data_IF_025356439218
#
_entry.id   IF_025356439218
#
_cell.length_a   1.000
_cell.length_b   1.000
_cell.length_c   1.000
_cell.angle_alpha   90.00
_cell.angle_beta   90.00
_cell.angle_gamma   90.00
#
_symmetry.space_group_name_H-M   'P 1'
#
loop_
_entity.id
_entity.type
_entity.pdbx_description
1 polymer ?
#
# COMPACT_ATOMS: atom_id res chain seq x y z
N UNK A 1 -12.57 -30.86 28.99
CA UNK A 1 -11.88 -32.84 29.01
C UNK A 1 -12.50 -32.72 30.86
N UNK A 2 -12.56 -34.55 30.64
CA UNK A 2 -12.90 -35.15 31.98
C UNK A 2 -11.83 -36.23 32.41
N UNK A 3 -11.39 -36.64 33.42
CA UNK A 3 -10.58 -37.01 33.71
C UNK A 3 -11.18 -38.47 34.39
N UNK A 4 -11.56 -39.39 33.49
CA UNK A 4 -12.27 -40.65 33.87
C UNK A 4 -11.57 -41.96 34.32
N UNK A 5 -11.48 -42.77 35.22
CA UNK A 5 -10.88 -43.43 36.24
C UNK A 5 -12.03 -44.58 35.88
N UNK A 6 -11.03 -45.96 35.42
CA UNK A 6 -11.47 -47.14 35.11
C UNK A 6 -10.80 -48.18 36.39
N UNK A 7 -11.64 -48.72 37.21
CA UNK A 7 -11.12 -49.85 37.60
C UNK A 7 -10.98 -51.01 37.51
N UNK A 8 -10.13 -51.78 37.00
CA UNK A 8 -9.81 -53.23 36.04
C UNK A 8 -9.75 -54.15 37.51
N UNK A 9 -10.86 -54.65 37.58
CA UNK A 9 -10.41 -56.24 38.76
C UNK A 9 -11.00 -57.26 38.44
N UNK A 10 -9.77 -58.31 38.57
CA UNK A 10 -9.99 -59.70 37.99
C UNK A 10 -9.81 -60.44 39.25
N UNK A 11 -11.18 -60.86 40.05
CA UNK A 11 -11.63 -61.26 41.12
C UNK A 11 -11.20 -62.45 41.42
N UNK A 12 -11.01 -63.37 40.27
CA UNK A 12 -10.27 -64.62 40.73
C UNK A 12 -8.83 -64.59 40.96
N UNK A 13 -8.21 -63.65 40.33
CA UNK A 13 -6.69 -63.25 41.06
C UNK A 13 -6.38 -62.05 41.88
N UNK A 14 -7.47 -61.79 42.60
CA UNK A 14 -7.05 -60.28 43.69
C UNK A 14 -6.17 -59.56 43.07
N UNK A 15 -6.32 -59.41 41.90
CA UNK A 15 -6.13 -58.37 41.11
C UNK A 15 -6.54 -56.74 40.81
N UNK A 16 -6.27 -55.46 41.52
CA UNK A 16 -7.09 -54.38 40.80
C UNK A 16 -5.83 -53.48 40.35
N UNK A 17 -6.33 -53.39 39.02
CA UNK A 17 -5.51 -52.13 38.28
C UNK A 17 -6.75 -50.90 38.42
N UNK A 18 -6.15 -49.67 38.64
CA UNK A 18 -6.87 -48.30 38.76
C UNK A 18 -6.32 -47.18 37.40
N UNK A 19 -6.99 -47.34 35.96
CA UNK A 19 -6.47 -47.20 35.03
C UNK A 19 -7.25 -45.76 34.75
N UNK A 20 -6.48 -44.44 34.88
CA UNK A 20 -6.85 -43.12 34.22
C UNK A 20 -6.97 -43.01 33.28
N UNK A 21 -7.64 -42.53 32.26
CA UNK A 21 -7.58 -42.11 31.47
C UNK A 21 -8.08 -39.91 30.74
N UNK A 22 -7.59 -40.09 30.36
CA UNK A 22 -8.34 -38.84 29.94
C UNK A 22 -9.27 -38.18 28.29
N UNK A 23 -10.27 -38.02 28.88
CA UNK A 23 -11.05 -38.12 27.48
C UNK A 23 -11.62 -36.53 27.35
N UNK A 24 -11.27 -36.57 25.98
CA UNK A 24 -12.08 -35.19 24.94
C UNK A 24 -10.79 -34.78 24.48
N UNK A 25 -10.57 -33.73 24.02
CA UNK A 25 -9.46 -32.51 23.53
C UNK A 25 -9.38 -31.19 24.25
N UNK A 26 -8.23 -30.83 24.31
CA UNK A 26 -7.65 -29.41 24.66
C UNK A 26 -7.16 -28.34 24.13
N UNK A 27 -7.59 -28.28 22.72
CA UNK A 27 -6.88 -27.45 21.94
C UNK A 27 -6.71 -25.86 22.34
N UNK A 28 -4.97 -25.77 22.45
CA UNK A 28 -4.67 -23.93 22.59
C UNK A 28 -3.59 -23.73 21.39
N UNK A 29 -3.76 -22.24 21.20
CA UNK A 29 -2.81 -21.54 20.76
C UNK A 29 -1.51 -21.77 21.14
N UNK A 30 -0.64 -22.54 20.84
CA UNK A 30 0.56 -22.77 21.62
C UNK A 30 1.58 -21.51 20.99
N UNK A 31 1.82 -21.27 19.58
CA UNK A 31 2.23 -20.08 19.40
C UNK A 31 1.89 -19.37 18.41
N UNK A 32 2.02 -18.30 18.20
CA UNK A 32 2.07 -17.13 17.38
C UNK A 32 3.06 -16.50 16.36
N UNK A 33 3.40 -16.76 15.56
CA UNK A 33 4.50 -16.22 14.49
C UNK A 33 4.02 -15.26 13.48
N UNK A 34 4.60 -14.60 13.12
CA UNK A 34 4.68 -13.42 12.06
C UNK A 34 5.40 -14.33 11.00
N UNK A 35 5.33 -14.98 9.98
CA UNK A 35 5.90 -15.54 8.88
C UNK A 35 7.08 -14.35 8.40
N UNK A 36 7.90 -14.24 9.30
CA UNK A 36 9.26 -13.46 8.82
C UNK A 36 10.11 -13.80 8.03
N UNK A 37 9.39 -14.24 6.61
CA UNK A 37 10.29 -14.74 5.51
C UNK A 37 11.13 -13.56 5.27
N UNK A 38 10.19 -12.16 5.34
CA UNK A 38 11.28 -10.86 4.88
C UNK A 38 10.91 -10.02 6.03
N UNK A 39 11.40 -8.31 5.84
CA UNK A 39 11.40 -7.22 6.56
C UNK A 39 9.53 -6.92 6.18
N UNK A 40 8.94 -6.70 7.45
CA UNK A 40 7.84 -6.15 7.33
C UNK A 40 7.38 -4.61 7.26
N UNK A 41 6.88 -4.29 6.51
CA UNK A 41 6.78 -2.82 5.89
C UNK A 41 5.15 -2.10 5.77
N UNK A 42 5.01 -0.94 6.27
CA UNK A 42 3.71 -0.22 6.41
C UNK A 42 2.88 -0.21 4.99
N UNK A 43 1.53 -0.54 5.17
CA UNK A 43 0.74 -1.21 4.30
C UNK A 43 1.15 -2.12 3.91
N UNK A 44 2.19 -3.35 4.53
CA UNK A 44 1.70 -4.61 4.49
C UNK A 44 1.42 -5.57 4.43
N UNK A 45 0.84 -6.96 3.80
CA UNK A 45 -0.01 -7.63 4.64
C UNK A 45 1.44 -8.25 5.41
N UNK A 46 0.91 -8.68 6.43
CA UNK A 46 1.88 -9.60 7.20
C UNK A 46 0.69 -10.68 7.61
N UNK A 47 0.89 -12.15 6.76
CA UNK A 47 0.62 -13.19 7.81
C UNK A 47 0.91 -13.38 9.25
N UNK A 48 0.27 -14.08 9.76
CA UNK A 48 0.26 -15.10 11.33
C UNK A 48 0.02 -16.34 11.42
N UNK A 49 1.02 -16.99 11.33
CA UNK A 49 0.76 -18.63 11.32
C UNK A 49 0.75 -18.70 12.72
N UNK A 50 -0.62 -19.41 13.33
CA UNK A 50 -0.84 -19.52 14.62
C UNK A 50 -1.42 -21.13 14.44
N UNK A 51 -0.23 -21.63 15.35
CA UNK A 51 -0.40 -22.76 16.01
C UNK A 51 -0.86 -23.59 17.17
N UNK A 52 -1.53 -24.40 16.87
CA UNK A 52 -2.54 -24.77 17.80
C UNK A 52 -1.73 -26.69 18.06
N UNK A 53 -2.36 -26.80 19.45
CA UNK A 53 -1.42 -28.20 19.97
C UNK A 53 -2.82 -28.43 21.12
N UNK A 54 -2.98 -29.86 21.19
CA UNK A 54 -3.59 -30.86 22.60
C UNK A 54 -3.11 -30.72 23.57
N UNK A 55 -3.31 -29.71 24.14
CA UNK A 55 -2.14 -29.72 25.51
C UNK A 55 -2.58 -30.67 26.36
N UNK A 56 -4.03 -31.75 26.35
CA UNK A 56 -4.07 -33.24 26.79
C UNK A 56 -3.57 -34.11 26.22
N UNK A 57 -3.45 -33.93 25.14
CA UNK A 57 -3.30 -35.45 23.90
C UNK A 57 -3.01 -35.26 22.95
N UNK A 58 -0.84 -34.34 22.79
CA UNK A 58 -0.79 -33.92 21.64
C UNK A 58 -0.52 -34.73 20.09
N UNK A 59 -1.04 -36.15 20.61
CA UNK A 59 -1.05 -37.33 19.54
C UNK A 59 -2.44 -37.16 19.06
N UNK A 60 -3.55 -36.66 19.12
CA UNK A 60 -4.49 -36.32 18.66
C UNK A 60 -5.10 -35.87 17.58
N UNK A 61 -5.22 -36.68 16.55
CA UNK A 61 -5.79 -36.09 15.24
C UNK A 61 -6.99 -35.03 15.50
N UNK A 62 -6.12 -33.77 16.01
CA UNK A 62 -7.57 -32.54 15.87
C UNK A 62 -8.56 -32.18 15.31
N UNK A 63 -8.25 -32.49 13.98
CA UNK A 63 -8.78 -32.26 12.54
C UNK A 63 -10.28 -33.24 12.70
N UNK A 64 -10.14 -34.50 12.86
CA UNK A 64 -10.69 -35.32 12.48
C UNK A 64 -11.61 -35.50 14.18
N UNK A 65 -11.09 -35.13 15.40
CA UNK A 65 -11.82 -34.93 16.32
C UNK A 65 -12.94 -34.02 15.80
N UNK A 66 -12.45 -32.22 15.64
CA UNK A 66 -13.43 -31.49 15.58
C UNK A 66 -14.14 -31.52 14.41
N UNK A 67 -14.33 -32.37 13.40
CA UNK A 67 -14.97 -32.75 12.48
C UNK A 67 -15.96 -33.56 13.09
N UNK A 68 -15.60 -34.59 13.73
CA UNK A 68 -16.80 -35.52 14.23
C UNK A 68 -17.84 -35.18 15.50
N UNK A 69 -17.61 -34.23 15.93
CA UNK A 69 -18.49 -33.22 16.67
C UNK A 69 -18.72 -31.83 15.73
N UNK A 70 -18.77 -31.64 14.71
CA UNK A 70 -18.92 -30.58 13.21
C UNK A 70 -18.75 -29.40 14.13
N UNK A 71 -17.47 -28.83 14.54
CA UNK A 71 -16.95 -28.14 15.07
C UNK A 71 -16.12 -27.18 14.17
N UNK A 72 -16.07 -26.24 13.77
CA UNK A 72 -15.07 -25.42 12.94
C UNK A 72 -14.04 -24.39 13.52
N UNK A 73 -12.93 -24.43 14.08
CA UNK A 73 -11.91 -23.13 14.22
C UNK A 73 -12.15 -22.17 13.99
N UNK A 74 -12.29 -20.95 14.27
CA UNK A 74 -12.68 -19.81 14.39
C UNK A 74 -11.67 -18.88 15.15
N UNK A 75 -10.69 -17.85 14.24
CA UNK A 75 -9.56 -17.01 15.07
C UNK A 75 -9.95 -15.62 14.73
N UNK A 76 -9.99 -14.69 15.93
CA UNK A 76 -10.59 -13.40 16.21
C UNK A 76 -8.97 -12.94 16.52
N UNK A 77 -8.92 -12.12 15.36
CA UNK A 77 -7.83 -11.30 16.11
C UNK A 77 -8.04 -9.85 15.60
N UNK A 78 -7.47 -8.52 17.07
CA UNK A 78 -8.20 -7.95 17.35
C UNK A 78 -7.06 -7.08 17.61
N UNK A 79 -6.50 -5.40 16.98
CA UNK A 79 -5.51 -4.71 17.67
C UNK A 79 -6.26 -4.29 19.04
N UNK A 80 -5.15 -3.53 20.23
CA UNK A 80 -5.91 -3.15 21.40
C UNK A 80 -4.75 -2.44 21.70
N UNK A 81 -3.61 -2.09 21.56
CA UNK A 81 -2.92 -1.40 21.68
C UNK A 81 -1.60 -0.93 20.42
N UNK A 82 -0.82 -0.02 20.24
CA UNK A 82 -0.03 0.44 19.04
C UNK A 82 0.94 1.48 20.04
N UNK A 83 1.94 1.33 19.49
CA UNK A 83 3.40 1.96 19.80
C UNK A 83 3.57 2.44 18.79
N UNK A 84 3.59 4.01 18.08
CA UNK A 84 4.32 4.23 17.32
C UNK A 84 5.95 4.19 16.60
N UNK A 85 6.52 3.82 15.73
CA UNK A 85 8.01 3.98 15.26
C UNK A 85 7.61 4.75 13.95
N UNK A 86 8.68 6.43 14.35
CA UNK A 86 8.31 6.84 13.06
C UNK A 86 8.54 6.89 11.41
N UNK A 87 8.36 7.70 10.81
CA UNK A 87 8.73 7.54 9.51
C UNK A 87 10.28 7.87 9.34
N UNK A 88 10.75 8.23 8.22
CA UNK A 88 11.74 9.16 7.88
C UNK A 88 10.84 10.46 7.56
N UNK A 89 11.91 11.45 8.29
CA UNK A 89 11.16 12.74 8.24
C UNK A 89 10.62 13.48 7.09
N UNK A 90 11.15 13.02 6.06
CA UNK A 90 11.39 13.17 4.56
C UNK A 90 9.86 12.51 3.77
N UNK A 91 9.24 11.13 4.67
CA UNK A 91 8.71 10.62 3.70
C UNK A 91 7.54 10.58 4.84
N UNK A 92 7.29 11.07 6.07
CA UNK A 92 6.26 11.75 6.57
C UNK A 92 5.54 12.75 5.96
N UNK A 93 6.61 14.18 6.15
CA UNK A 93 6.24 15.29 5.18
C UNK A 93 5.70 15.21 3.86
N UNK A 94 6.28 14.43 3.20
CA UNK A 94 5.52 14.06 1.90
C UNK A 94 4.44 13.32 1.62
N UNK A 95 3.92 12.42 2.90
CA UNK A 95 2.54 11.61 3.11
C UNK A 95 1.71 12.65 3.72
N UNK A 96 1.72 13.79 4.81
CA UNK A 96 1.41 14.64 5.01
C UNK A 96 0.19 15.49 3.95
N UNK A 97 1.58 15.92 3.43
CA UNK A 97 1.11 16.80 2.52
C UNK A 97 0.44 16.01 1.40
N UNK A 98 0.60 15.07 0.88
CA UNK A 98 -0.23 13.84 0.04
C UNK A 98 -2.00 13.73 0.39
N UNK A 99 -1.71 13.63 1.78
CA UNK A 99 -3.44 13.42 2.61
C UNK A 99 -3.99 14.35 2.96
N UNK A 100 -3.24 15.88 2.50
CA UNK A 100 -4.25 17.03 2.58
C UNK A 100 -4.81 16.95 0.81
N UNK A 101 -4.81 16.92 0.05
CA UNK A 101 -5.38 17.07 -0.70
C UNK A 101 -5.99 16.02 -1.16
N UNK A 102 -6.29 14.96 -0.28
CA UNK A 102 -7.23 13.70 -0.44
C UNK A 102 -8.30 13.96 1.01
N UNK A 103 -9.25 14.93 1.32
CA UNK A 103 -10.39 14.55 1.77
C UNK A 103 -11.02 13.17 2.02
N UNK A 104 -11.10 12.75 3.67
CA UNK A 104 -11.66 11.79 3.74
C UNK A 104 -10.53 10.57 3.49
N UNK A 105 -9.70 10.89 3.59
CA UNK A 105 -8.39 9.56 3.39
C UNK A 105 -7.51 9.59 4.41
N UNK A 106 -7.77 9.24 5.63
CA UNK A 106 -6.46 8.92 6.88
C UNK A 106 -6.18 7.58 6.94
N UNK A 107 -4.80 8.56 7.60
CA UNK A 107 -4.19 7.36 8.06
C UNK A 107 -4.67 6.42 9.25
N UNK A 108 -5.05 5.16 8.42
CA UNK A 108 -5.78 4.57 10.27
C UNK A 108 -4.79 4.09 11.17
N UNK A 109 -5.02 4.35 12.02
CA UNK A 109 -4.05 4.15 13.46
C UNK A 109 -4.28 2.51 13.73
N UNK A 110 -5.48 1.89 13.59
CA UNK A 110 -5.57 0.65 13.83
C UNK A 110 -5.53 -0.17 12.29
N UNK A 111 -4.29 -1.34 12.43
CA UNK A 111 -4.58 -2.59 11.56
C UNK A 111 -5.39 -3.18 10.84
N UNK A 112 -5.84 -3.12 9.77
CA UNK A 112 -7.30 -3.79 8.83
C UNK A 112 -6.19 -4.78 9.30
N UNK A 113 -7.58 -5.64 10.14
CA UNK A 113 -7.57 -7.11 10.31
C UNK A 113 -7.91 -8.04 9.31
N UNK A 114 -7.36 -9.21 9.06
CA UNK A 114 -7.95 -10.28 7.60
C UNK A 114 -8.30 -11.09 7.94
N UNK A 115 -9.66 -11.95 8.10
CA UNK A 115 -9.74 -13.20 8.87
C UNK A 115 -10.42 -13.68 6.91
N UNK A 116 -10.50 -15.34 6.89
CA UNK A 116 -10.50 -15.96 5.93
C UNK A 116 -12.16 -16.33 6.31
N UNK A 117 -12.84 -16.35 5.61
CA UNK A 117 -14.57 -16.58 5.66
C UNK A 117 -14.79 -18.08 6.32
N UNK A 118 -14.06 -19.12 5.75
CA UNK A 118 -13.81 -20.60 6.69
C UNK A 118 -12.50 -20.69 7.01
N UNK A 119 -12.00 -21.64 8.14
CA UNK A 119 -10.89 -22.40 8.78
C UNK A 119 -11.06 -23.59 8.59
N UNK A 120 -9.40 -24.15 8.42
CA UNK A 120 -8.73 -25.59 8.15
C UNK A 120 -8.32 -25.71 9.47
N UNK A 121 -7.88 -26.56 9.81
CA UNK A 121 -6.49 -27.11 10.52
C UNK A 121 -5.21 -27.95 9.59
N UNK A 122 -4.67 -27.24 8.57
CA UNK A 122 -3.18 -28.23 8.45
C UNK A 122 -2.87 -28.84 8.94
N UNK A 123 -2.38 -30.19 9.15
CA UNK A 123 -0.85 -31.09 9.63
C UNK A 123 -0.09 -30.54 9.26
N UNK A 124 1.27 -30.12 10.12
CA UNK A 124 2.77 -29.73 9.53
C UNK A 124 3.57 -30.72 9.84
N UNK A 125 3.97 -30.60 11.37
CA UNK A 125 4.95 -32.43 11.25
C UNK A 125 3.86 -32.60 12.87
N UNK A 126 4.43 -33.92 13.62
CA UNK A 126 4.19 -34.08 14.98
C UNK A 126 3.29 -33.74 15.23
N UNK A 127 2.64 -33.58 16.22
CA UNK A 127 1.22 -32.73 17.50
C UNK A 127 0.94 -31.45 16.79
N UNK A 128 1.35 -30.98 15.37
CA UNK A 128 1.35 -29.42 15.37
C UNK A 128 0.59 -29.32 14.78
N UNK A 129 -0.67 -28.31 14.56
CA UNK A 129 -1.47 -27.94 13.63
C UNK A 129 -1.54 -26.55 13.23
N UNK A 130 -1.72 -26.43 12.24
CA UNK A 130 -1.18 -24.20 11.70
C UNK A 130 -3.11 -24.52 11.20
N UNK A 131 -3.80 -23.33 11.59
CA UNK A 131 -5.03 -22.55 11.03
C UNK A 131 -4.89 -21.66 9.61
N UNK A 132 -5.34 -22.14 8.72
CA UNK A 132 -5.20 -22.01 7.28
C UNK A 132 -6.44 -21.57 6.73
N UNK A 133 -7.10 -20.44 6.14
CA UNK A 133 -8.34 -20.32 5.45
C UNK A 133 -8.63 -21.02 4.33
N UNK A 134 -10.01 -21.91 4.37
CA UNK A 134 -10.38 -22.12 3.27
C UNK A 134 -10.38 -21.72 1.91
N UNK A 135 -9.73 -22.05 0.77
CA UNK A 135 -9.36 -21.26 -0.16
C UNK A 135 -10.72 -20.82 -1.03
N UNK A 136 -10.39 -19.46 -1.27
CA UNK A 136 -11.24 -18.46 -2.01
C UNK A 136 -10.27 -18.20 -3.59
N UNK A 137 -9.74 -18.82 -4.16
CA UNK A 137 -9.89 -18.78 -5.77
C UNK A 137 -9.65 -19.77 -6.52
N UNK A 138 -9.60 -19.82 -8.00
CA UNK A 138 -9.27 -20.19 -9.15
C UNK A 138 -8.11 -19.00 -9.70
N UNK A 139 -7.08 -19.06 -9.44
CA UNK A 139 -5.66 -18.85 -10.73
C UNK A 139 -4.74 -19.38 -10.74
N UNK A 140 -4.59 -20.15 -11.52
CA UNK A 140 -3.04 -20.61 -11.72
C UNK A 140 -2.47 -21.78 -10.96
N UNK A 141 -3.08 -22.87 -10.58
CA UNK A 141 -2.68 -24.60 -10.65
C UNK A 141 -1.32 -24.71 -9.46
N UNK A 142 -1.14 -23.83 -8.54
CA UNK A 142 0.17 -23.66 -7.75
C UNK A 142 -0.43 -23.16 -6.52
N UNK A 143 -0.43 -24.28 -5.58
CA UNK A 143 -0.62 -24.39 -3.99
C UNK A 143 0.60 -23.16 -3.67
N UNK A 144 0.33 -21.59 -3.15
CA UNK A 144 1.46 -20.69 -2.31
C UNK A 144 1.08 -21.04 -0.55
N UNK A 145 2.15 -21.56 0.14
CA UNK A 145 1.66 -21.75 1.43
C UNK A 145 1.46 -20.68 2.36
N UNK A 146 1.77 -19.62 1.97
CA UNK A 146 1.64 -18.89 3.37
C UNK A 146 0.69 -17.37 2.56
N UNK A 147 -0.67 -17.70 1.78
CA UNK A 147 -1.69 -16.99 1.32
C UNK A 147 -3.22 -17.12 1.94
N UNK A 148 -3.34 -18.03 2.41
CA UNK A 148 -4.15 -18.09 3.55
C UNK A 148 -4.16 -18.06 5.38
N UNK A 149 -2.99 -17.63 5.60
CA UNK A 149 -3.00 -17.68 6.89
C UNK A 149 -3.53 -16.34 7.05
N UNK A 150 -4.30 -16.06 8.70
CA UNK A 150 -4.66 -15.21 8.88
C UNK A 150 -3.64 -13.94 8.80
N UNK A 151 -4.29 -12.93 8.78
CA UNK A 151 -3.08 -11.48 9.42
C UNK A 151 -3.68 -10.19 9.10
N UNK A 152 -3.02 -9.37 8.74
CA UNK A 152 -3.55 -7.91 9.08
C UNK A 152 -2.42 -6.93 8.24
N UNK A 153 -2.48 -5.68 7.99
CA UNK A 153 -2.02 -5.10 7.27
C UNK A 153 -1.77 -3.67 8.45
N UNK A 154 -0.65 -3.82 8.52
CA UNK A 154 -0.06 -2.25 9.96
C UNK A 154 -0.16 -1.10 8.94
N UNK A 155 -0.60 0.09 9.40
CA UNK A 155 -0.72 1.02 8.59
C UNK A 155 0.15 2.21 8.83
N UNK A 156 1.27 1.66 9.80
CA UNK A 156 2.35 2.61 10.23
C UNK A 156 3.07 1.34 10.88
N UNK A 157 4.66 2.27 10.86
CA UNK A 157 5.72 1.48 11.69
C UNK A 157 5.24 1.34 13.12
N UNK A 158 5.76 0.18 13.96
CA UNK A 158 5.21 0.32 15.56
C UNK A 158 5.26 -0.88 16.30
N UNK A 159 4.78 -1.08 16.84
CA UNK A 159 4.80 -2.44 18.27
C UNK A 159 3.39 -2.51 18.31
N UNK A 160 2.98 -3.14 17.59
CA UNK A 160 1.16 -3.63 17.92
C UNK A 160 0.99 -4.88 18.90
N UNK A 161 0.08 -4.42 19.64
CA UNK A 161 -0.31 -5.16 20.46
C UNK A 161 -1.61 -6.07 20.11
N UNK A 162 -1.83 -7.09 19.90
CA UNK A 162 -2.56 -8.38 19.16
C UNK A 162 -3.75 -8.94 20.18
N UNK A 163 -4.64 -8.55 20.81
CA UNK A 163 -5.35 -10.02 21.12
C UNK A 163 -6.15 -11.14 20.22
N UNK A 164 -5.63 -12.04 20.28
CA UNK A 164 -5.93 -13.39 19.85
C UNK A 164 -6.75 -14.54 20.32
N UNK A 165 -7.76 -14.42 19.76
CA UNK A 165 -8.36 -15.41 20.29
C UNK A 165 -9.24 -16.74 19.85
N UNK A 166 -8.76 -17.91 19.69
CA UNK A 166 -9.06 -19.36 19.12
C UNK A 166 -10.66 -19.37 19.99
N UNK A 167 -11.75 -20.07 18.90
CA UNK A 167 -13.02 -20.12 19.12
C UNK A 167 -13.27 -21.40 18.37
N UNK A 168 -14.43 -21.72 18.60
CA UNK A 168 -14.37 -23.45 17.84
C UNK A 168 -16.06 -23.32 17.86
N UNK A 169 -17.13 -23.15 16.15
CA UNK A 169 -18.35 -23.20 16.16
C UNK A 169 -18.77 -24.06 15.42
N UNK A 170 -20.04 -24.44 15.73
CA UNK A 170 -20.64 -25.99 15.49
C UNK A 170 -21.33 -25.10 14.32
N UNK A 171 -21.77 -26.13 13.17
CA UNK A 171 -22.48 -25.94 12.09
C UNK A 171 -24.15 -24.72 11.79
N UNK A 172 -24.81 -24.81 13.38
CA UNK A 172 -25.42 -24.08 13.48
C UNK A 172 -25.58 -22.84 14.12
N UNK A 173 -24.51 -22.11 14.14
CA UNK A 173 -24.34 -20.63 14.91
C UNK A 173 -24.42 -20.54 16.34
N UNK A 174 -25.19 -21.68 17.04
CA UNK A 174 -24.91 -21.65 18.27
C UNK A 174 -23.46 -22.09 19.12
N UNK A 175 -23.09 -21.21 19.34
CA UNK A 175 -21.89 -21.33 19.98
C UNK A 175 -21.34 -22.38 20.93
N UNK A 176 -21.02 -23.27 20.09
CA UNK A 176 -20.17 -24.33 21.36
C UNK A 176 -19.87 -23.59 22.39
N UNK A 177 -19.62 -23.98 23.52
CA UNK A 177 -19.03 -23.35 25.37
C UNK A 177 -17.61 -22.73 24.57
N UNK A 178 -17.41 -21.62 24.78
CA UNK A 178 -16.16 -20.71 24.83
C UNK A 178 -14.97 -21.64 25.17
N UNK A 179 -14.34 -22.83 24.44
CA UNK A 179 -13.14 -23.28 25.00
C UNK A 179 -12.42 -22.28 24.03
N UNK A 180 -11.75 -21.12 24.59
CA UNK A 180 -10.45 -20.03 23.87
C UNK A 180 -10.10 -19.40 24.56
N UNK A 181 -9.17 -20.37 24.76
CA UNK A 181 -8.09 -19.09 25.13
C UNK A 181 -7.32 -17.66 25.05
N UNK A 182 -7.73 -16.69 25.62
CA UNK A 182 -7.58 -15.40 24.62
C UNK A 182 -6.14 -15.06 24.78
N UNK A 183 -5.15 -14.91 24.25
CA UNK A 183 -3.40 -14.33 24.26
C UNK A 183 -3.31 -13.37 23.64
N UNK A 184 -2.38 -12.32 24.28
CA UNK A 184 -2.26 -11.19 23.82
C UNK A 184 -0.97 -11.06 23.64
N UNK A 185 -0.36 -10.82 22.25
CA UNK A 185 1.12 -11.00 21.69
C UNK A 185 1.34 -9.04 20.90
N UNK A 186 2.33 -8.53 21.67
CA UNK A 186 3.33 -7.86 21.24
C UNK A 186 3.95 -8.10 19.84
N UNK A 187 3.59 -7.65 18.82
CA UNK A 187 4.32 -7.94 17.23
C UNK A 187 4.87 -6.67 16.63
N UNK A 188 6.53 -6.18 16.71
CA UNK A 188 7.30 -5.46 16.15
C UNK A 188 7.21 -5.29 14.86
N UNK A 189 6.52 -4.12 14.20
CA UNK A 189 6.92 -4.13 12.60
C UNK A 189 7.36 -2.50 12.62
N UNK A 190 9.12 -2.75 12.26
CA UNK A 190 10.34 -1.83 12.33
C UNK A 190 11.15 -2.51 11.67
N UNK A 191 11.63 -1.48 10.83
CA UNK A 191 13.00 -1.96 10.16
C UNK A 191 14.11 -2.40 11.15
N UNK A 192 14.54 -3.34 11.12
CA UNK A 192 15.95 -4.14 11.91
C UNK A 192 17.36 -3.02 11.93
N UNK A 193 17.92 -2.27 10.63
CA UNK A 193 18.22 -1.23 10.55
C UNK A 193 18.39 -0.43 10.03
N UNK A 194 19.40 0.44 10.04
CA UNK A 194 19.05 1.73 8.66
C UNK A 194 19.27 1.28 7.29
N UNK A 195 19.95 0.10 7.04
CA UNK A 195 19.77 -0.82 5.70
C UNK A 195 18.44 -0.96 5.00
N UNK A 196 17.68 -1.49 5.84
CA UNK A 196 16.30 -1.98 5.73
C UNK A 196 15.28 -0.63 5.42
N UNK A 197 15.26 0.17 6.52
CA UNK A 197 14.92 1.63 6.72
C UNK A 197 15.39 2.18 5.14
N UNK A 198 16.60 2.13 4.77
CA UNK A 198 16.89 2.67 3.15
C UNK A 198 15.86 2.02 2.25
N UNK A 199 15.93 1.18 2.46
CA UNK A 199 14.92 0.18 1.31
C UNK A 199 13.68 0.59 0.89
N UNK A 200 12.89 1.52 2.05
CA UNK A 200 11.55 2.00 2.05
C UNK A 200 11.32 3.12 1.51
N UNK A 201 12.72 3.96 1.43
CA UNK A 201 12.72 5.63 0.99
C UNK A 201 12.16 5.90 0.04
N UNK A 202 11.00 7.02 0.17
CA UNK A 202 10.46 7.81 -1.09
C UNK A 202 9.50 6.45 -1.53
N UNK A 203 9.41 5.66 -1.59
CA UNK A 203 8.37 4.50 -2.10
C UNK A 203 7.60 4.45 -0.84
N UNK A 204 7.53 4.49 0.64
CA UNK A 204 6.54 4.11 1.62
C UNK A 204 5.34 4.97 1.23
N UNK A 205 5.44 6.58 1.19
CA UNK A 205 4.34 7.67 1.26
C UNK A 205 3.34 6.48 -0.43
N UNK A 206 3.85 6.18 -1.17
CA UNK A 206 2.92 5.42 -2.28
C UNK A 206 2.12 4.53 -1.93
N UNK A 207 3.03 3.28 -0.92
CA UNK A 207 2.34 2.48 -0.61
C UNK A 207 1.14 2.32 0.75
N UNK A 208 1.36 3.60 1.21
CA UNK A 208 0.76 4.05 2.38
C UNK A 208 -0.61 4.27 2.02
N UNK A 209 -0.18 5.41 1.14
CA UNK A 209 -1.65 6.21 0.35
C UNK A 209 -2.33 5.56 -0.07
N UNK A 210 -1.61 4.82 -0.95
CA UNK A 210 -2.56 3.29 -1.90
C UNK A 210 -3.48 2.78 -0.77
N UNK A 211 -2.94 2.16 0.27
CA UNK A 211 -3.88 1.18 1.37
C UNK A 211 -4.89 1.98 2.01
N UNK A 212 -4.44 3.53 2.01
CA UNK A 212 -5.69 3.73 3.00
C UNK A 212 -6.32 4.82 1.72
N UNK A 213 -6.54 4.57 0.37
CA UNK A 213 -7.22 5.31 -0.43
C UNK A 213 -8.19 4.10 -0.63
N UNK A 214 -7.48 2.88 -0.48
CA UNK A 214 -8.44 1.56 -1.21
C UNK A 214 -8.20 0.73 -0.39
N UNK A 215 -8.61 0.86 0.89
CA UNK A 215 -8.25 -0.03 1.87
C UNK A 215 -8.79 -1.80 1.99
N UNK A 216 -8.72 -2.88 2.37
CA UNK A 216 -9.14 -4.45 2.10
C UNK A 216 -8.48 -4.64 0.69
N UNK A 217 -9.50 -5.69 0.26
CA UNK A 217 -8.85 -7.02 -1.07
C UNK A 217 -7.76 -6.28 -1.59
N UNK A 218 -8.72 -4.83 -2.37
CA UNK A 218 -8.22 -4.53 -3.21
C UNK A 218 -6.43 -3.77 -2.82
N UNK A 219 -6.30 -3.44 -2.13
CA UNK A 219 -5.33 -2.70 -1.02
C UNK A 219 -4.34 -3.91 -1.14
N UNK A 220 -5.01 -5.54 -0.20
CA UNK A 220 -4.23 -6.39 -0.23
C UNK A 220 -3.04 -7.02 -1.48
N UNK A 221 -3.95 -7.13 -2.85
CA UNK A 221 -3.30 -7.96 -4.07
C UNK A 221 -1.87 -6.89 -4.25
N UNK A 222 -2.26 -5.86 -4.40
CA UNK A 222 -0.67 -4.69 -4.58
C UNK A 222 0.20 -4.81 -3.76
N UNK A 223 -0.24 -4.83 -2.68
CA UNK A 223 0.78 -4.69 -1.08
C UNK A 223 1.10 -6.52 -1.12
N UNK A 224 0.28 -7.18 -1.67
CA UNK A 224 1.63 -8.24 -1.42
C UNK A 224 2.54 -8.39 -2.37
N UNK A 225 2.66 -8.20 -3.50
CA UNK A 225 3.61 -7.54 -4.40
C UNK A 225 4.66 -6.20 -4.25
N UNK A 226 4.02 -5.62 -3.16
CA UNK A 226 4.70 -4.78 -2.84
C UNK A 226 6.13 -5.19 -2.20
N UNK A 227 5.39 -5.94 -0.93
CA UNK A 227 6.34 -6.49 0.05
C UNK A 227 7.62 -6.81 -0.13
N UNK A 228 7.43 -7.93 -1.34
CA UNK A 228 8.76 -8.36 -1.64
C UNK A 228 9.61 -7.80 -2.98
N UNK A 229 8.76 -6.51 -3.33
CA UNK A 229 10.23 -5.47 -4.39
C UNK A 229 10.45 -4.35 -3.14
N UNK A 230 10.03 -4.00 -2.75
CA UNK A 230 10.70 -3.40 -1.30
C UNK A 230 11.80 -4.31 -0.44
N UNK A 231 11.85 -5.35 -0.12
CA UNK A 231 12.77 -6.22 0.01
C UNK A 231 14.08 -6.64 -0.58
N UNK A 232 13.71 -6.94 -1.77
CA UNK A 232 14.86 -6.10 -3.11
C UNK A 232 15.37 -5.18 -3.49
N UNK A 233 14.56 -3.65 -3.13
CA UNK A 233 15.13 -3.03 -3.36
C UNK A 233 14.76 -2.51 -4.06
N UNK A 234 13.98 -3.11 -5.14
CA UNK A 234 13.36 -2.56 -6.49
C UNK A 234 12.43 -1.85 -6.52
N UNK A 235 12.66 -0.37 -6.40
CA UNK A 235 11.65 1.15 -6.07
C UNK A 235 10.98 1.18 -7.74
N UNK A 236 11.97 1.23 -8.81
CA UNK A 236 11.03 1.46 -9.84
C UNK A 236 10.13 0.64 -9.97
N UNK A 237 9.99 -1.30 -9.93
CA UNK A 237 9.28 -1.94 -10.30
C UNK A 237 7.87 -1.64 -9.61
N UNK A 238 8.17 -1.57 -8.37
CA UNK A 238 7.14 -1.35 -7.21
C UNK A 238 6.17 0.32 -8.00
N UNK A 239 7.04 1.18 -8.12
CA UNK A 239 6.63 2.19 -8.31
C UNK A 239 5.90 1.52 -9.93
N UNK A 240 6.45 1.09 -10.95
CA UNK A 240 4.76 0.81 -11.78
C UNK A 240 3.91 0.15 -11.16
N UNK A 241 3.91 -0.98 -10.19
CA UNK A 241 2.75 -1.97 -9.84
C UNK A 241 1.67 -0.88 -8.98
N UNK A 242 2.27 0.17 -8.20
CA UNK A 242 1.68 0.91 -7.54
C UNK A 242 0.52 2.44 -8.78
N UNK A 243 1.56 2.46 -9.78
CA UNK A 243 1.14 3.58 -10.94
C UNK A 243 0.02 2.65 -11.38
N UNK A 244 0.19 1.58 -12.26
CA UNK A 244 -0.84 0.46 -12.68
C UNK A 244 -2.07 1.06 -11.81
N UNK A 245 -1.68 0.49 -10.37
CA UNK A 245 -2.95 0.37 -9.26
C UNK A 245 -3.88 1.62 -9.53
N UNK A 246 -2.98 2.89 -9.05
CA UNK A 246 -3.53 4.03 -8.84
C UNK A 246 -4.29 4.39 -10.40
N UNK A 247 -3.89 4.24 -11.18
CA UNK A 247 -4.51 4.20 -12.02
C UNK A 247 -5.75 3.47 -13.04
N UNK A 248 -5.90 2.89 -12.47
CA UNK A 248 -7.11 1.49 -12.67
C UNK A 248 -8.08 2.11 -11.54
N UNK A 249 -7.69 2.57 -10.38
CA UNK A 249 -8.93 2.67 -9.33
C UNK A 249 -9.34 3.87 -9.46
N UNK A 250 -8.62 4.58 -9.70
CA UNK A 250 -8.92 6.28 -10.48
C UNK A 250 -9.60 6.77 -11.45
N UNK A 251 -10.01 5.30 -12.31
CA UNK A 251 -10.75 5.61 -13.55
C UNK A 251 -12.48 5.06 -13.23
N UNK A 252 -12.66 5.96 -14.44
CA UNK A 252 -13.97 5.86 -14.57
C UNK A 252 -14.12 5.08 -15.29
N UNK A 253 -15.13 3.45 -14.31
CA UNK A 253 -15.45 2.50 -15.65
C UNK A 253 -16.73 2.30 -15.63
N UNK A 254 -17.36 2.63 -16.36
CA UNK A 254 -18.89 2.53 -17.27
C UNK A 254 -20.08 1.67 -16.45
N UNK A 255 -19.79 1.23 -15.52
CA UNK A 255 -20.24 -0.31 -15.10
C UNK A 255 -20.65 0.66 -13.57
N UNK A 256 -21.20 1.55 -12.69
CA UNK A 256 -21.32 2.38 -11.86
C UNK A 256 -22.40 1.41 -11.13
N UNK A 257 -21.57 0.69 -9.91
CA UNK A 257 -22.43 0.23 -9.07
C UNK A 257 -22.03 0.31 -7.57
N UNK A 258 -23.18 0.87 -6.73
CA UNK A 258 -22.81 1.10 -5.95
C UNK A 258 -22.16 0.87 -4.45
N UNK A 259 -21.88 -0.48 -4.77
CA UNK A 259 -21.59 -1.81 -4.07
C UNK A 259 -19.78 -1.89 -4.08
N UNK A 260 -19.14 -1.47 -5.04
CA UNK A 260 -17.77 -1.58 -5.69
C UNK A 260 -16.90 -0.46 -4.91
N UNK A 261 -15.45 -0.77 -5.78
CA UNK A 261 -14.84 0.93 -5.99
C UNK A 261 -14.92 2.01 -6.02
N UNK A 262 -16.08 2.10 -6.42
CA UNK A 262 -16.85 3.49 -6.89
C UNK A 262 -17.75 4.16 -5.87
N UNK A 263 -17.72 2.78 -4.97
CA UNK A 263 -18.66 3.51 -3.79
C UNK A 263 -17.21 4.16 -3.00
N UNK A 264 -16.26 3.66 -2.82
CA UNK A 264 -15.29 4.70 -2.33
C UNK A 264 -14.48 5.91 -2.97
N UNK A 265 -14.70 6.13 -4.40
CA UNK A 265 -14.38 7.31 -4.75
C UNK A 265 -15.41 8.29 -4.53
N UNK A 266 -16.73 7.70 -4.27
CA UNK A 266 -17.84 8.77 -4.11
C UNK A 266 -17.83 9.09 -2.47
N UNK A 267 -17.28 8.08 -1.33
CA UNK A 267 -16.80 8.55 -0.40
C UNK A 267 -15.67 9.72 -0.61
N UNK A 268 -14.58 9.62 -1.10
CA UNK A 268 -13.28 11.14 -0.90
C UNK A 268 -14.14 12.17 -1.95
N UNK A 269 -14.43 11.65 -3.25
CA UNK A 269 -15.78 13.10 -3.93
C UNK A 269 -16.48 14.09 -2.91
N UNK A 270 -17.71 12.97 -1.95
CA UNK A 270 -18.76 13.90 -1.14
C UNK A 270 -17.24 14.14 0.12
N UNK A 271 -16.45 13.44 0.60
CA UNK A 271 -15.48 14.48 1.98
C UNK A 271 -14.82 15.08 0.88
N UNK A 272 -14.07 16.10 0.14
CA UNK A 272 -13.69 16.96 -1.13
C UNK A 272 -14.95 17.72 -0.87
N UNK A 273 -15.91 18.00 -0.98
CA UNK A 273 -17.18 19.03 -1.06
C UNK A 273 -17.54 18.79 0.33
N UNK A 274 -17.28 18.45 1.59
CA UNK A 274 -17.60 18.81 3.00
C UNK A 274 -19.41 18.36 2.92
N UNK A 275 -19.78 17.21 2.14
CA UNK A 275 -21.51 16.88 1.89
C UNK A 275 -20.98 15.47 2.68
N UNK A 276 -22.19 14.91 2.96
CA UNK A 276 -22.51 13.62 2.86
C UNK A 276 -22.65 12.74 1.50
N UNK A 277 -22.36 11.72 1.55
CA UNK A 277 -22.21 10.90 0.00
C UNK A 277 -23.80 10.85 -0.53
N UNK A 278 -24.80 10.52 0.25
CA UNK A 278 -26.35 10.72 -0.53
C UNK A 278 -26.27 12.33 -1.22
N UNK A 279 -26.09 12.97 -0.57
CA UNK A 279 -25.98 14.44 -1.16
C UNK A 279 -25.07 15.18 -2.31
N UNK A 280 -24.26 14.01 -2.51
CA UNK A 280 -23.83 14.52 -3.48
C UNK A 280 -24.37 14.12 -4.81
N UNK A 281 -24.76 15.21 -5.74
CA UNK A 281 -25.11 14.97 -7.03
C UNK A 281 -24.50 14.36 -8.19
N UNK A 282 -24.90 13.60 -8.67
CA UNK A 282 -24.28 12.28 -9.51
C UNK A 282 -23.85 13.67 -11.09
N UNK A 283 -24.15 14.42 -11.22
CA UNK A 283 -23.46 15.48 -12.23
C UNK A 283 -22.27 15.68 -11.83
N UNK A 284 -21.95 16.44 -10.54
CA UNK A 284 -21.41 16.87 -10.24
C UNK A 284 -19.65 15.62 -9.59
N UNK A 285 -20.35 14.43 -9.14
CA UNK A 285 -19.67 13.36 -9.02
C UNK A 285 -18.95 13.15 -10.03
N UNK A 286 -19.37 12.71 -11.73
CA UNK A 286 -19.21 12.49 -12.39
C UNK A 286 -17.22 13.54 -13.10
N UNK A 287 -17.85 15.04 -12.68
CA UNK A 287 -16.60 15.40 -13.37
C UNK A 287 -15.69 15.84 -12.79
N UNK A 288 -15.60 15.15 -11.34
CA UNK A 288 -15.04 15.47 -10.46
C UNK A 288 -14.03 14.20 -10.42
N UNK A 289 -14.48 13.03 -10.48
CA UNK A 289 -13.73 11.88 -11.13
C UNK A 289 -13.25 11.51 -12.64
N UNK A 290 -13.70 12.37 -13.29
CA UNK A 290 -13.06 12.62 -14.83
C UNK A 290 -12.11 12.89 -14.72
N UNK A 291 -11.90 14.19 -13.91
CA UNK A 291 -10.55 15.06 -13.49
C UNK A 291 -9.59 14.19 -12.78
N UNK A 292 -10.15 13.29 -11.88
CA UNK A 292 -9.34 12.92 -10.30
C UNK A 292 -8.08 12.16 -10.76
N UNK A 293 -7.38 11.29 -12.18
CA UNK A 293 -6.50 11.08 -12.47
C UNK A 293 -5.50 11.96 -13.20
N UNK A 294 -5.90 13.30 -13.42
CA UNK A 294 -5.56 14.25 -13.98
C UNK A 294 -4.95 15.28 -12.59
N UNK A 295 -5.80 15.38 -11.77
CA UNK A 295 -5.57 15.94 -10.38
C UNK A 295 -4.83 15.50 -9.22
N UNK A 296 -4.69 14.16 -9.13
CA UNK A 296 -3.84 12.98 -8.62
C UNK A 296 -3.05 13.15 -9.14
N UNK A 297 -2.37 12.99 -10.31
CA UNK A 297 -0.70 13.14 -11.03
C UNK A 297 -0.50 14.58 -10.48
N UNK A 298 -1.09 15.78 -10.54
CA UNK A 298 -1.24 17.06 -10.61
C UNK A 298 -0.51 16.97 -8.74
N UNK A 299 -1.33 16.31 -8.04
CA UNK A 299 -0.77 16.47 -6.55
C UNK A 299 0.58 15.93 -6.18
N UNK A 300 0.54 14.02 -6.58
CA UNK A 300 1.27 13.37 -6.50
C UNK A 300 2.53 13.52 -6.94
N UNK A 301 2.55 13.62 -8.41
CA UNK A 301 3.73 14.05 -9.22
C UNK A 301 4.19 15.14 -9.22
N UNK A 302 3.48 16.30 -8.60
CA UNK A 302 3.95 17.30 -8.24
C UNK A 302 4.78 17.61 -7.20
N UNK A 303 4.36 16.97 -6.05
CA UNK A 303 5.43 16.98 -5.11
C UNK A 303 6.58 16.28 -5.00
N UNK A 304 6.89 14.71 -6.02
CA UNK A 304 7.78 14.19 -6.14
C UNK A 304 8.95 14.72 -6.94
N UNK A 305 8.23 15.85 -8.32
CA UNK A 305 9.09 16.27 -8.91
C UNK A 305 9.20 17.84 -8.43
N UNK A 306 8.90 18.36 -7.10
CA UNK A 306 9.48 19.64 -6.36
C UNK A 306 10.53 19.18 -5.79
N UNK A 307 10.36 17.91 -5.06
CA UNK A 307 11.17 17.16 -4.04
C UNK A 307 12.61 17.23 -5.07
N UNK A 308 12.63 15.96 -6.25
CA UNK A 308 13.38 16.30 -6.99
C UNK A 308 14.08 17.50 -7.18
N UNK A 309 13.45 18.81 -7.68
CA UNK A 309 14.22 19.61 -8.27
C UNK A 309 14.65 20.56 -6.84
N UNK A 310 14.01 20.21 -6.02
CA UNK A 310 14.71 20.91 -4.51
C UNK A 310 16.34 20.15 -4.43
N UNK A 311 16.57 19.06 -5.24
CA UNK A 311 17.80 18.65 -4.60
C UNK A 311 18.49 19.15 -5.79
N UNK A 312 18.14 19.65 -6.84
CA UNK A 312 19.25 19.96 -7.77
C UNK A 312 19.88 21.53 -7.65
N UNK A 313 19.56 22.39 -6.63
CA UNK A 313 20.14 23.91 -5.82
C UNK A 313 21.56 23.50 -6.29
N UNK A 314 22.90 24.43 -6.21
CA UNK A 314 24.00 24.14 -6.37
C UNK A 314 24.71 25.19 -5.09
N UNK A 315 24.58 23.99 -3.89
CA UNK A 315 25.28 24.36 -2.49
C UNK A 315 26.40 23.68 -2.53
N UNK A 316 27.81 24.03 -1.84
CA UNK A 316 28.64 23.42 -2.25
C UNK A 316 28.75 22.78 -0.66
N UNK A 317 28.20 21.18 -1.42
CA UNK A 317 28.36 20.42 -0.17
C UNK A 317 29.82 19.76 -0.07
N UNK A 318 29.95 19.40 0.93
CA UNK A 318 31.22 18.19 0.95
C UNK A 318 31.02 17.25 -0.01
N UNK A 319 32.05 16.07 0.44
CA UNK A 319 31.40 14.57 -0.96
C UNK A 319 30.53 13.53 -0.28
N UNK A 320 30.47 13.39 0.83
CA UNK A 320 29.53 12.72 1.74
C UNK A 320 28.55 12.89 1.39
N UNK A 321 27.79 14.20 1.55
CA UNK A 321 26.46 14.99 1.53
C UNK A 321 26.34 15.11 -0.47
N UNK A 322 27.08 15.33 -1.24
CA UNK A 322 27.06 15.58 -2.35
C UNK A 322 26.74 13.65 -2.65
N UNK A 323 27.53 12.97 -2.24
CA UNK A 323 26.90 11.13 -2.24
C UNK A 323 25.77 11.06 -1.90
N UNK A 324 24.94 11.32 -0.82
CA UNK A 324 23.76 11.08 -0.18
C UNK A 324 22.96 11.75 -1.34
N UNK A 325 22.63 13.15 -1.72
CA UNK A 325 21.93 14.03 -3.03
C UNK A 325 21.82 12.87 -4.00
N UNK A 326 23.25 12.82 -4.86
CA UNK A 326 22.59 11.54 -5.85
C UNK A 326 22.16 10.97 -5.73
N UNK A 327 22.18 9.90 -4.96
CA UNK A 327 21.77 8.38 -4.65
C UNK A 327 19.85 8.67 -4.46
N UNK A 328 19.78 10.04 -3.41
CA UNK A 328 18.64 10.59 -2.91
C UNK A 328 17.54 10.98 -4.83
N UNK A 329 18.84 11.66 -5.20
CA UNK A 329 17.79 12.16 -6.81
C UNK A 329 17.77 11.19 -7.52
N UNK A 330 19.10 9.84 -8.18
CA UNK A 330 18.29 8.69 -8.68
C UNK A 330 17.43 8.14 -8.63
N UNK A 331 17.08 7.76 -7.06
CA UNK A 331 16.07 7.03 -6.60
C UNK A 331 14.12 7.81 -6.55
N UNK A 332 14.63 9.14 -6.82
CA UNK A 332 13.48 9.69 -6.82
C UNK A 332 12.27 9.77 -8.33
N UNK A 333 14.07 9.65 -9.40
CA UNK A 333 14.25 9.76 -10.95
C UNK A 333 13.20 7.99 -10.83
N UNK A 334 13.85 7.16 -10.08
CA UNK A 334 13.20 5.98 -10.58
C UNK A 334 11.98 5.66 -10.28
N UNK A 335 11.51 6.44 -8.86
CA UNK A 335 10.16 6.52 -8.68
C UNK A 335 9.38 6.71 -9.59
N UNK A 336 9.50 8.11 -9.97
CA UNK A 336 8.73 8.90 -10.68
C UNK A 336 8.32 8.58 -12.34
N UNK A 337 10.25 7.55 -13.10
CA UNK A 337 9.92 6.93 -14.03
C UNK A 337 8.88 5.90 -14.08
N UNK A 338 8.86 5.02 -12.69
CA UNK A 338 8.53 3.64 -12.56
C UNK A 338 6.77 4.18 -12.93
N UNK A 339 6.44 4.97 -11.67
CA UNK A 339 5.10 5.71 -11.38
C UNK A 339 4.61 5.84 -12.74
N UNK A 340 5.05 6.99 -13.46
CA UNK A 340 4.41 7.51 -14.88
C UNK A 340 4.16 6.11 -15.84
N UNK A 341 4.96 5.31 -15.91
CA UNK A 341 5.16 4.49 -16.73
C UNK A 341 4.21 3.30 -16.46
N UNK A 342 3.58 2.69 -14.85
CA UNK A 342 2.38 2.62 -14.83
C UNK A 342 1.19 3.25 -14.59
N UNK A 343 1.41 4.49 -14.54
CA UNK A 343 0.13 5.21 -14.46
C UNK A 343 -0.22 5.98 -15.97
N UNK A 344 0.12 5.46 -16.62
CA UNK A 344 -0.24 5.96 -18.45
C UNK A 344 -0.54 6.92 -18.37
N UNK A 345 -0.09 7.06 -20.18
CA UNK A 345 -0.72 8.59 -20.82
C UNK A 345 -0.17 9.57 -20.62
N UNK A 346 0.60 10.00 -19.26
CA UNK A 346 1.20 11.35 -18.59
C UNK A 346 2.98 11.60 -18.60
N UNK A 347 2.95 12.62 -18.76
CA UNK A 347 4.52 12.68 -18.33
C UNK A 347 4.51 14.17 -17.29
N UNK A 348 5.69 14.82 -16.84
CA UNK A 348 6.08 15.15 -15.83
C UNK A 348 7.08 16.70 -16.50
N UNK A 349 6.83 17.74 -16.34
CA UNK A 349 8.02 18.86 -16.66
C UNK A 349 8.01 19.75 -15.14
N UNK A 350 9.25 20.14 -15.23
CA UNK A 350 9.47 20.93 -14.16
C UNK A 350 10.04 22.16 -14.49
N UNK A 351 10.03 23.47 -14.12
CA UNK A 351 10.80 24.58 -13.95
C UNK A 351 11.05 25.27 -12.66
N UNK A 352 12.53 25.19 -12.01
CA UNK A 352 12.68 25.87 -10.51
C UNK A 352 12.47 27.23 -10.43
N UNK A 353 11.85 27.39 -9.24
CA UNK A 353 11.93 28.92 -9.29
C UNK A 353 12.56 29.67 -9.11
N UNK A 354 14.26 28.99 -8.74
CA UNK A 354 15.03 29.48 -8.82
C UNK A 354 15.37 30.74 -9.61
N UNK A 355 15.92 31.66 -9.46
CA UNK A 355 15.87 32.53 -11.06
C UNK A 355 14.71 32.83 -12.00
N UNK A 356 13.29 32.22 -11.52
CA UNK A 356 12.08 32.46 -12.17
C UNK A 356 11.12 33.84 -11.90
N UNK A 357 11.29 34.43 -12.64
CA UNK A 357 10.47 35.64 -12.37
C UNK A 357 8.89 35.44 -13.05
N UNK A 358 8.54 34.72 -14.26
CA UNK A 358 7.61 34.48 -14.73
C UNK A 358 7.63 33.37 -15.57
N UNK A 359 6.42 32.64 -15.18
CA UNK A 359 6.03 31.67 -15.98
C UNK A 359 4.26 31.19 -16.67
N UNK A 360 4.63 31.27 -17.94
CA UNK A 360 3.47 30.91 -18.45
C UNK A 360 3.20 29.72 -19.33
N UNK A 361 1.86 28.44 -19.47
CA UNK A 361 2.33 27.65 -20.20
C UNK A 361 0.65 27.63 -20.83
N UNK A 362 1.06 27.23 -22.05
CA UNK A 362 -0.18 27.08 -23.33
C UNK A 362 -0.33 25.74 -23.67
N UNK A 363 -1.30 25.34 -24.22
CA UNK A 363 -1.58 23.98 -24.86
C UNK A 363 -1.24 24.71 -26.29
N UNK A 364 -1.61 23.38 -27.28
CA UNK A 364 -1.45 23.47 -28.67
C UNK A 364 -2.33 24.74 -28.89
N UNK A 365 -3.54 25.02 -28.52
CA UNK A 365 -4.58 25.55 -29.24
C UNK A 365 -4.48 27.01 -28.32
N UNK A 366 -3.26 27.32 -27.76
CA UNK A 366 -3.03 28.53 -27.01
C UNK A 366 -3.94 29.15 -25.88
N UNK A 367 -4.60 27.76 -25.28
CA UNK A 367 -5.42 27.86 -24.10
C UNK A 367 -4.08 27.84 -23.11
N UNK A 368 -4.31 28.99 -21.99
CA UNK A 368 -3.42 28.87 -20.73
C UNK A 368 -3.98 28.31 -20.25
N UNK A 369 -2.64 27.40 -19.71
CA UNK A 369 -3.05 26.45 -18.67
C UNK A 369 -2.06 27.38 -17.07
N UNK A 370 -3.70 26.47 -16.07
CA UNK A 370 -3.76 27.27 -14.56
C UNK A 370 -3.10 26.26 -13.63
N UNK A 371 -3.28 26.69 -12.51
CA UNK A 371 -2.95 25.38 -10.99
C UNK A 371 -3.82 25.17 -11.00
N UNK A 372 -3.93 23.41 -10.72
CA UNK A 372 -4.56 22.63 -10.42
C UNK A 372 -5.76 22.68 -9.06
N UNK A 373 -6.51 22.43 -8.65
CA UNK A 373 -7.05 22.19 -7.47
C UNK A 373 -6.23 21.63 -6.74
N UNK A 374 -6.25 22.44 -5.48
CA UNK A 374 -5.44 21.65 -4.50
C UNK A 374 -6.01 20.64 -3.87
N UNK A 375 -7.30 20.18 -4.42
CA UNK A 375 -7.61 18.93 -3.46
C UNK A 375 -7.95 17.69 -4.50
N UNK A 376 -8.07 16.89 -4.61
CA UNK A 376 -7.61 15.48 -6.03
C UNK A 376 -9.26 15.64 -6.84
N UNK A 377 -10.34 15.49 -5.86
CA UNK A 377 -11.56 15.14 -5.99
C UNK A 377 -11.71 16.87 -6.24
N UNK A 378 -11.95 17.70 -7.48
CA UNK A 378 -12.85 18.69 -7.84
C UNK A 378 -13.19 18.68 -9.34
N UNK A 379 -14.38 19.56 -9.34
CA UNK A 379 -15.02 19.19 -10.58
C UNK A 379 -14.58 20.33 -11.64
N UNK A 380 -13.48 20.48 -11.58
CA UNK A 380 -12.34 21.40 -12.20
C UNK A 380 -12.49 21.58 -14.01
N UNK A 381 -11.53 21.81 -14.30
CA UNK A 381 -11.44 21.85 -16.11
C UNK A 381 -10.32 21.08 -15.99
N UNK A 382 -9.63 20.55 -17.09
CA UNK A 382 -8.86 20.02 -18.24
C UNK A 382 -7.54 20.79 -18.01
N UNK A 383 -7.23 22.28 -18.11
CA UNK A 383 -6.54 23.15 -18.21
C UNK A 383 -5.97 23.68 -16.95
N UNK A 384 -6.34 22.75 -15.73
CA UNK A 384 -5.57 23.21 -14.47
C UNK A 384 -5.01 22.07 -14.17
N UNK A 385 -3.70 22.16 -14.66
CA UNK A 385 -2.57 21.03 -14.60
C UNK A 385 -1.24 21.58 -14.26
N UNK A 386 -1.13 23.06 -13.68
CA UNK A 386 0.23 23.52 -13.00
C UNK A 386 -0.18 23.52 -11.71
N UNK A 387 1.17 22.19 -11.11
CA UNK A 387 1.07 22.68 -9.28
C UNK A 387 2.53 23.11 -9.47
N UNK A 388 1.87 24.19 -8.06
CA UNK A 388 2.91 25.55 -7.39
C UNK A 388 3.79 24.74 -6.30
N UNK A 389 4.74 24.23 -6.44
CA UNK A 389 5.65 23.43 -5.30
C UNK A 389 6.55 24.53 -4.45
N UNK A 390 6.96 24.44 -3.91
CA UNK A 390 8.18 24.98 -2.94
C UNK A 390 9.59 25.78 -4.02
N UNK A 391 9.69 24.43 -4.74
CA UNK A 391 10.96 24.78 -5.35
C UNK A 391 10.93 24.70 -7.21
N UNK A 392 9.82 24.60 -7.43
CA UNK A 392 9.03 24.34 -8.85
C UNK A 392 7.90 24.84 -9.14
N UNK A 393 7.77 25.23 -10.39
CA UNK A 393 6.47 25.03 -10.79
C UNK A 393 6.67 23.75 -11.38
N UNK A 394 5.49 22.94 -11.25
CA UNK A 394 5.34 21.51 -12.10
C UNK A 394 3.89 21.46 -12.91
N UNK A 395 4.14 20.37 -14.14
CA UNK A 395 3.40 20.83 -15.84
C UNK A 395 2.90 19.55 -15.38
N UNK A 396 1.45 18.65 -15.62
CA UNK A 396 1.02 17.26 -15.89
C UNK A 396 1.19 17.43 -17.29
N UNK A 397 1.47 17.06 -18.65
CA UNK A 397 1.58 16.71 -19.93
C UNK A 397 1.00 15.81 -20.21
N UNK A 398 -0.05 15.23 -20.95
CA UNK A 398 -0.18 14.13 -22.20
C UNK A 398 1.14 13.75 -22.74
N UNK A 399 1.03 12.32 -23.16
CA UNK A 399 1.82 11.63 -24.31
C UNK A 399 1.41 11.99 -25.51
N UNK A 400 2.62 12.90 -26.17
CA UNK A 400 2.40 13.47 -27.82
C UNK A 400 1.77 14.66 -27.44
N UNK A 401 1.28 15.25 -26.57
CA UNK A 401 0.85 16.66 -26.22
C UNK A 401 2.15 17.60 -26.47
N UNK A 402 1.81 18.69 -27.12
CA UNK A 402 3.01 19.88 -27.19
C UNK A 402 2.86 20.96 -26.61
N UNK A 403 3.53 21.24 -25.55
CA UNK A 403 3.01 22.58 -24.46
C UNK A 403 4.21 24.00 -25.17
N UNK A 404 3.82 24.81 -25.10
CA UNK A 404 4.67 26.42 -25.23
C UNK A 404 5.00 27.23 -23.93
N UNK A 405 5.83 27.12 -23.62
CA UNK A 405 6.42 27.76 -22.20
C UNK A 405 6.89 29.05 -22.48
N UNK A 406 6.23 29.71 -21.92
CA UNK A 406 7.02 31.53 -21.81
C UNK A 406 7.77 31.32 -20.36
N UNK A 407 9.09 31.61 -20.24
CA UNK A 407 9.71 31.56 -19.17
C UNK A 407 10.37 33.34 -19.02
N UNK A 408 10.31 33.83 -18.45
CA UNK A 408 11.21 34.74 -17.68
C UNK A 408 12.00 34.84 -16.55
N UNK A 409 13.33 35.33 -16.45
CA UNK A 409 14.28 35.17 -15.51
C UNK A 409 14.68 36.16 -14.90
N UNK A 410 15.55 36.57 -13.41
CA UNK A 410 16.21 37.34 -13.05
C UNK A 410 17.01 37.24 -13.62
N UNK A 411 17.87 36.61 -13.94
CA UNK A 411 19.71 36.74 -14.78
C UNK A 411 20.01 35.21 -14.67
N UNK A 412 20.21 34.46 -13.71
CA UNK A 412 20.74 33.25 -13.62
C UNK A 412 20.17 32.32 -14.76
N UNK A 413 20.25 31.07 -15.03
CA UNK A 413 19.84 30.04 -15.54
C UNK A 413 18.68 29.76 -14.99
N UNK A 414 17.79 29.05 -15.45
CA UNK A 414 16.41 28.59 -14.76
C UNK A 414 16.81 26.82 -15.20
N UNK A 415 16.84 26.04 -14.57
CA UNK A 415 17.18 24.52 -14.56
C UNK A 415 15.30 23.93 -14.75
N UNK A 416 15.25 23.55 -15.94
CA UNK A 416 13.70 22.66 -16.58
C UNK A 416 14.50 21.19 -16.67
N UNK A 417 13.70 20.43 -16.00
CA UNK A 417 13.56 18.78 -16.05
C UNK A 417 12.14 18.25 -16.49
N UNK A 418 12.43 17.30 -18.04
CA UNK A 418 11.55 16.63 -18.33
C UNK A 418 11.29 15.37 -17.88
N UNK A 419 10.15 14.53 -17.01
CA UNK A 419 10.47 12.91 -16.56
C UNK A 419 9.29 12.55 -17.92
N UNK A 420 9.07 11.28 -18.86
CA UNK A 420 8.41 10.53 -19.23
C UNK A 420 9.06 9.23 -19.06
N UNK A 421 7.87 8.39 -18.95
CA UNK A 421 8.10 6.58 -18.59
C UNK A 421 9.34 6.32 -19.17
N UNK A 422 9.70 6.61 -19.94
CA UNK A 422 11.30 5.98 -20.99
C UNK A 422 11.94 6.77 -20.80
N UNK A 423 12.03 8.09 -19.96
CA UNK A 423 13.72 8.97 -19.99
C UNK A 423 13.18 10.26 -18.96
N UNK A 424 14.50 10.93 -18.76
CA UNK A 424 13.94 12.43 -18.15
C UNK A 424 15.24 13.08 -18.74
N UNK A 425 14.65 14.47 -19.75
CA UNK A 425 15.66 15.08 -19.69
C UNK A 425 15.51 16.17 -18.88
N UNK A 426 17.26 17.10 -18.78
CA UNK A 426 17.58 18.19 -18.34
C UNK A 426 17.94 19.19 -19.03
N UNK A 427 17.72 20.17 -19.01
CA UNK A 427 17.80 21.56 -19.45
C UNK A 427 18.09 22.84 -18.77
N UNK A 428 18.93 24.01 -19.56
CA UNK A 428 19.06 24.93 -18.78
C UNK A 428 18.38 25.89 -19.53
N UNK A 429 17.17 27.22 -19.22
CA UNK A 429 16.68 28.36 -19.79
C UNK A 429 17.51 29.40 -19.44
N UNK A 430 16.70 30.77 -20.32
CA UNK A 430 17.61 31.89 -20.10
C UNK A 430 19.04 32.08 -19.61
N UNK A 431 19.77 31.07 -20.08
CA UNK A 431 21.01 31.01 -20.08
C UNK A 431 22.04 32.56 -20.25
N UNK A 432 21.37 33.23 -21.74
CA UNK A 432 21.95 34.43 -21.37
C UNK A 432 21.17 35.42 -22.36
N UNK A 433 19.70 35.32 -21.98
CA UNK A 433 18.38 35.61 -21.85
C UNK A 433 17.71 36.09 -20.52
N UNK A 434 16.88 37.18 -20.66
CA UNK A 434 15.97 37.10 -19.53
C UNK A 434 14.36 37.23 -19.81
N UNK A 435 14.51 36.70 -21.10
CA UNK A 435 12.90 35.43 -21.49
C UNK A 435 13.05 35.16 -22.50
N UNK A 436 12.61 33.65 -22.63
CA UNK A 436 12.83 32.71 -23.48
C UNK A 436 11.36 31.74 -24.07
N UNK A 437 11.07 31.76 -24.91
CA UNK A 437 10.01 30.59 -25.42
C UNK A 437 10.09 29.35 -25.89
N UNK A 438 9.54 28.46 -24.93
CA UNK A 438 10.41 26.71 -24.95
C UNK A 438 9.23 25.90 -25.68
N UNK A 439 9.44 25.13 -26.61
CA UNK A 439 8.25 24.08 -26.77
C UNK A 439 8.61 23.03 -26.07
N UNK A 440 7.92 22.17 -25.00
CA UNK A 440 7.76 20.98 -24.59
C UNK A 440 6.80 20.15 -25.72
N UNK A 441 7.81 18.68 -26.01
CA UNK A 441 7.49 17.55 -26.48
C UNK A 441 7.05 16.83 -26.30
N UNK A 442 5.77 16.33 -26.05
CA UNK A 442 5.54 15.12 -24.93
C UNK A 442 6.02 13.49 -25.71
N UNK A 443 6.64 13.71 -27.09
CA UNK A 443 6.89 12.78 -27.51
C UNK A 443 7.87 11.45 -27.21
N UNK A 444 7.46 10.15 -27.07
CA UNK A 444 7.66 9.34 -26.89
C UNK A 444 9.26 8.33 -27.84
N UNK A 445 10.28 9.00 -27.75
CA UNK A 445 11.44 8.36 -28.10
C UNK A 445 11.46 6.79 -27.72
N UNK A 446 10.83 6.11 -28.63
CA UNK A 446 10.87 4.51 -28.32
C UNK A 446 12.63 4.11 -29.05
N UNK A 447 13.12 3.38 -27.98
CA UNK A 447 15.02 3.10 -28.44
C UNK A 447 14.63 2.52 -29.47
N UNK A 448 15.58 2.54 -30.92
CA UNK A 448 15.49 1.31 -31.82
C UNK A 448 15.52 0.10 -31.91
N UNK A 449 16.20 0.09 -30.26
CA UNK A 449 16.70 -1.60 -29.88
C UNK A 449 15.29 -2.89 -30.18
N UNK A 450 13.72 -2.46 -29.74
CA UNK A 450 12.64 -2.67 -30.14
C UNK A 450 11.82 -2.95 -30.94
N UNK A 451 12.50 -3.08 -32.07
CA UNK A 451 11.61 -3.12 -33.53
C UNK A 451 12.13 -4.68 -33.66
N UNK A 452 12.66 -5.38 -32.85
CA UNK A 452 13.66 -6.22 -33.44
C UNK A 452 12.67 -7.71 -33.09
N UNK A 453 11.30 -7.66 -32.06
CA UNK A 453 10.57 -8.79 -31.06
C UNK A 453 9.61 -8.29 -31.36
N UNK A 454 8.74 -8.05 -32.16
CA UNK A 454 7.56 -7.76 -32.56
C UNK A 454 6.98 -9.25 -33.59
#
# INVERSE_FOLDING_TARGET
>A
PVEETVVVEVPGLNLYETVNFRVGAMPVVSEIEAEKEQSEFPGTYVPLKVTITDKLNPETDLEGFLESFGLSPVVEIEPVDYTPFPLAEEDEGLLEKLLETLPGVTLQEEPATFQPESWLLAKEEGPVWVLAGEYPYRSSGKRRAGSNLPGFIPPLWGDYTFRIRLAFEGKDGRSALPFGRTETRVLSFRPEDEKEMAKTRGVMPLVMLYSSMFPGENARFVILKAKRLVSEGKHADLAVILGDAFSRSLAVNERLSYEGETGRLREMAAAAEGVAIKDLPEEKFLRMVENAKLYFLCQLGGAYMDSLAGLASTGDDGEEHLRARFEKEKRLQEILQGFLYGFGDYGLAAVSKEGLKRLSVYDEQGFRLSECPPVVFSPGGHNERLYAGENAVVIVFRLGENLVLDVSGTGPPIQAIKVLPNGINKTLCCEDKTTERLTLFGDVVVPEKQKALR
#
